data_IF_650576946506
#
_entry.id   IF_650576946506
#
_cell.length_a   1.000
_cell.length_b   1.000
_cell.length_c   1.000
_cell.angle_alpha   90.00
_cell.angle_beta   90.00
_cell.angle_gamma   90.00
#
_symmetry.space_group_name_H-M   'P 1'
#
loop_
_entity.id
_entity.type
_entity.pdbx_description
1 polymer ?
#
# COMPACT_ATOMS: atom_id res chain seq x y z
N UNK A 1 -0.92 15.98 58.70
CA UNK A 1 -0.49 17.40 58.66
C UNK A 1 0.85 17.70 57.37
N UNK A 2 1.77 17.30 57.68
CA UNK A 2 3.49 16.99 56.97
C UNK A 2 3.17 16.86 55.52
N UNK A 3 2.51 15.33 55.78
CA UNK A 3 2.63 14.67 54.74
C UNK A 3 1.62 15.09 53.48
N UNK A 4 0.77 15.97 53.55
CA UNK A 4 -0.08 16.38 52.41
C UNK A 4 0.22 17.08 51.80
N UNK A 5 1.32 18.23 52.42
CA UNK A 5 2.26 19.23 51.68
C UNK A 5 3.10 19.21 50.82
N UNK A 6 3.49 17.59 51.24
CA UNK A 6 4.79 17.28 50.00
C UNK A 6 4.25 16.82 48.73
N UNK A 7 2.77 16.04 48.77
CA UNK A 7 2.06 15.07 47.78
C UNK A 7 1.48 16.38 46.56
N UNK A 8 0.76 17.68 47.50
CA UNK A 8 0.45 18.23 46.66
C UNK A 8 1.61 19.78 45.50
N UNK A 9 2.59 19.11 46.19
CA UNK A 9 3.43 19.72 45.17
C UNK A 9 4.44 19.25 43.74
N UNK A 10 3.99 17.98 43.80
CA UNK A 10 4.66 17.63 42.45
C UNK A 10 3.84 17.63 40.91
N UNK A 11 2.49 17.28 41.21
CA UNK A 11 1.48 17.67 40.35
C UNK A 11 1.47 18.90 39.80
N UNK A 12 1.94 19.78 40.83
CA UNK A 12 2.39 21.06 40.23
C UNK A 12 3.75 21.46 39.04
N UNK A 13 4.23 20.43 38.88
CA UNK A 13 6.09 20.37 38.65
C UNK A 13 5.30 20.06 36.49
N UNK A 14 4.39 20.00 36.18
CA UNK A 14 4.31 19.55 34.75
C UNK A 14 2.57 20.43 34.52
N UNK A 15 2.67 21.16 32.83
CA UNK A 15 1.89 21.86 32.85
C UNK A 15 1.23 20.72 31.51
N UNK A 16 -0.42 20.37 31.69
CA UNK A 16 -0.97 20.05 30.49
C UNK A 16 -1.45 20.67 29.60
N UNK A 17 -0.78 20.23 28.13
CA UNK A 17 -1.03 20.81 26.97
C UNK A 17 -2.03 20.17 26.32
N UNK A 18 -2.33 18.95 26.25
CA UNK A 18 -3.28 18.30 25.84
C UNK A 18 -3.85 16.80 26.62
N UNK A 19 -5.04 15.90 26.29
CA UNK A 19 -5.54 14.52 27.11
C UNK A 19 -5.76 13.57 25.51
N UNK A 20 -4.60 12.65 25.55
CA UNK A 20 -4.72 11.84 24.55
C UNK A 20 -5.74 10.03 24.94
N UNK A 21 -5.29 10.06 26.04
CA UNK A 21 -6.95 9.04 26.75
C UNK A 21 -7.41 9.34 28.23
N UNK A 22 -8.16 9.24 28.30
CA UNK A 22 -8.94 9.53 30.10
C UNK A 22 -9.51 8.54 30.37
N UNK A 23 -9.52 7.41 31.20
CA UNK A 23 -10.47 6.08 31.30
C UNK A 23 -10.06 6.21 32.88
N UNK A 24 -11.19 5.56 33.40
CA UNK A 24 -10.94 5.15 34.55
C UNK A 24 -9.64 4.01 35.31
N UNK A 25 -9.07 3.73 34.10
CA UNK A 25 -7.74 3.19 35.04
C UNK A 25 -6.60 3.49 34.51
N UNK A 26 -6.78 4.65 33.25
CA UNK A 26 -5.82 5.41 32.90
C UNK A 26 -6.21 6.91 32.31
N UNK A 27 -4.98 8.07 33.11
CA UNK A 27 -5.51 8.83 32.12
C UNK A 27 -4.10 9.02 31.39
N UNK A 28 -3.73 9.49 30.03
CA UNK A 28 -2.89 9.38 29.47
C UNK A 28 -2.81 11.29 28.42
N UNK A 29 -1.36 11.66 29.22
CA UNK A 29 -1.50 13.48 29.05
C UNK A 29 -0.01 13.87 28.15
N UNK A 30 -0.59 14.51 27.49
CA UNK A 30 0.66 15.62 26.94
C UNK A 30 0.84 16.14 27.95
N UNK A 31 2.24 16.74 28.30
CA UNK A 31 2.25 17.19 29.40
C UNK A 31 4.09 18.44 29.26
N UNK A 32 4.50 19.44 29.62
CA UNK A 32 5.47 20.01 29.29
C UNK A 32 5.64 20.29 30.94
N UNK A 33 7.26 20.60 31.20
CA UNK A 33 7.91 21.16 32.43
C UNK A 33 7.71 22.84 32.62
N UNK A 34 7.42 23.55 32.94
CA UNK A 34 6.90 25.53 33.06
C UNK A 34 8.23 25.93 32.60
N UNK A 35 8.14 26.12 31.48
CA UNK A 35 9.36 27.04 31.24
C UNK A 35 10.09 26.46 29.46
N UNK A 36 9.70 25.27 29.62
CA UNK A 36 10.51 24.14 29.19
C UNK A 36 10.12 23.73 27.65
N UNK A 37 10.69 23.41 26.46
CA UNK A 37 9.95 23.37 25.42
C UNK A 37 9.97 22.15 24.98
N UNK A 38 10.65 21.24 25.84
CA UNK A 38 10.48 19.07 25.82
C UNK A 38 8.85 19.09 25.86
N UNK A 39 8.15 18.13 25.02
CA UNK A 39 6.95 17.20 25.50
C UNK A 39 7.22 16.22 25.91
N UNK A 40 6.40 15.53 26.75
CA UNK A 40 6.50 14.95 27.66
C UNK A 40 4.85 13.83 27.71
N UNK A 41 4.91 12.71 27.69
CA UNK A 41 3.93 11.68 27.68
C UNK A 41 3.81 11.76 29.57
N UNK A 42 2.55 11.92 29.96
CA UNK A 42 2.39 11.64 31.23
C UNK A 42 0.96 10.58 31.36
N UNK A 43 1.19 9.23 31.84
CA UNK A 43 0.60 8.46 32.02
C UNK A 43 0.49 8.25 33.37
N UNK A 44 -0.87 8.69 33.87
CA UNK A 44 -1.44 8.83 35.15
C UNK A 44 -1.91 7.57 35.23
N UNK A 45 -2.25 5.94 36.26
CA UNK A 45 -3.11 5.28 36.42
C UNK A 45 -3.41 4.93 38.12
N UNK A 46 -4.47 5.01 38.28
CA UNK A 46 -4.76 4.74 39.97
C UNK A 46 -3.74 3.58 40.70
N UNK A 47 -4.06 3.87 41.97
CA UNK A 47 -3.42 2.79 42.63
C UNK A 47 -4.74 1.86 43.04
N UNK A 48 -4.08 0.35 42.73
CA UNK A 48 -5.49 -0.51 43.04
C UNK A 48 -4.86 -1.61 43.23
N UNK A 49 -4.98 -2.52 43.94
CA UNK A 49 -4.70 -3.80 44.31
C UNK A 49 -3.94 -4.94 43.07
N UNK A 50 -4.89 -4.83 41.78
CA UNK A 50 -4.71 -4.87 40.61
C UNK A 50 -3.13 -3.91 39.90
N UNK A 51 -3.22 -2.94 40.03
CA UNK A 51 -1.89 -2.33 39.58
C UNK A 51 -0.71 -2.17 40.49
N UNK A 52 -0.81 -3.06 41.58
CA UNK A 52 0.36 -2.94 42.66
C UNK A 52 1.57 -3.87 41.67
N UNK A 53 1.44 -4.87 41.14
CA UNK A 53 2.52 -5.62 40.53
C UNK A 53 3.01 -5.15 39.55
N UNK A 54 1.97 -4.49 38.18
CA UNK A 54 2.59 -3.48 37.78
C UNK A 54 3.33 -2.38 37.82
N UNK A 55 3.28 -1.66 39.13
CA UNK A 55 4.19 -0.66 39.58
C UNK A 55 5.29 -0.53 39.95
N UNK A 56 5.25 -2.31 41.10
CA UNK A 56 6.43 -2.79 41.27
C UNK A 56 7.54 -3.20 40.04
N UNK A 57 7.06 -3.53 39.02
CA UNK A 57 7.97 -3.73 37.82
C UNK A 57 8.33 -2.42 37.13
N UNK A 58 7.64 -1.37 36.99
CA UNK A 58 7.54 -0.52 36.53
C UNK A 58 9.04 0.44 37.74
N UNK A 59 9.03 0.43 38.60
CA UNK A 59 10.22 1.08 39.81
C UNK A 59 11.14 0.20 39.26
N UNK A 60 11.34 -0.87 39.23
CA UNK A 60 11.98 -2.13 39.27
C UNK A 60 13.33 -1.30 37.44
N UNK A 61 12.41 -0.70 36.94
CA UNK A 61 12.61 -0.39 35.42
C UNK A 61 12.99 0.90 35.61
N UNK A 62 12.46 1.94 36.15
CA UNK A 62 12.64 3.31 36.59
C UNK A 62 14.33 3.18 37.14
N UNK A 63 14.78 2.64 38.21
CA UNK A 63 15.44 2.22 38.92
C UNK A 63 16.94 2.10 38.00
N UNK A 64 16.73 1.01 36.88
CA UNK A 64 17.80 0.57 36.38
C UNK A 64 17.94 1.04 35.04
N UNK A 65 17.36 2.63 35.02
CA UNK A 65 17.04 3.26 33.71
C UNK A 65 18.85 3.75 33.03
N UNK A 66 19.35 3.39 32.37
CA UNK A 66 19.99 4.29 31.36
C UNK A 66 19.79 5.79 31.87
N UNK A 67 20.52 6.89 31.46
CA UNK A 67 20.74 8.28 31.64
C UNK A 67 19.94 8.93 30.62
N UNK A 68 19.98 8.08 29.38
CA UNK A 68 19.69 8.58 27.55
C UNK A 68 18.17 7.75 28.02
N UNK A 69 17.93 7.12 28.65
CA UNK A 69 16.26 6.47 28.28
C UNK A 69 15.46 7.80 28.21
N UNK A 70 14.35 7.28 27.21
CA UNK A 70 13.01 8.14 27.26
C UNK A 70 12.38 7.75 28.39
N UNK A 71 12.52 6.94 29.45
CA UNK A 71 11.51 6.87 30.67
C UNK A 71 12.38 8.08 31.26
N UNK A 72 11.47 9.65 32.18
CA UNK A 72 11.78 10.38 32.46
C UNK A 72 11.69 10.72 33.60
N UNK A 73 10.80 10.16 34.13
CA UNK A 73 9.99 10.46 35.61
C UNK A 73 9.08 9.31 36.12
N UNK A 74 9.28 8.96 37.50
CA UNK A 74 8.22 7.88 38.15
C UNK A 74 8.28 8.86 39.57
N UNK A 75 6.89 8.74 39.62
CA UNK A 75 6.07 9.33 41.10
C UNK A 75 4.59 8.64 41.03
N UNK A 76 4.80 9.07 42.69
CA UNK A 76 3.24 8.59 43.10
C UNK A 76 2.93 10.02 43.91
N UNK A 77 1.41 10.85 43.49
CA UNK A 77 0.93 11.72 44.07
C UNK A 77 -0.84 11.29 44.46
N UNK A 78 -1.19 11.91 45.47
CA UNK A 78 -2.40 11.09 45.82
C UNK A 78 -2.70 9.27 45.85
N UNK A 79 -3.69 8.92 45.62
CA UNK A 79 -4.09 7.82 44.86
C UNK A 79 -3.57 7.51 43.26
N UNK A 80 -2.77 7.97 42.64
CA UNK A 80 -2.27 7.19 41.74
C UNK A 80 -0.54 7.64 41.35
N UNK A 81 -0.24 6.98 40.56
CA UNK A 81 1.18 6.82 40.15
C UNK A 81 0.94 7.48 38.86
N UNK A 82 2.65 8.29 38.54
CA UNK A 82 2.78 8.72 37.54
C UNK A 82 3.96 8.33 36.78
N UNK A 83 3.74 7.25 35.35
CA UNK A 83 5.07 7.45 34.99
C UNK A 83 5.30 8.45 33.86
N UNK A 84 6.64 9.13 33.35
CA UNK A 84 6.48 10.58 32.15
C UNK A 84 7.45 9.62 31.52
N UNK A 85 7.27 9.78 30.39
CA UNK A 85 8.17 9.16 29.41
C UNK A 85 8.39 10.32 27.74
N UNK A 86 9.11 10.53 27.41
CA UNK A 86 9.08 12.02 26.23
C UNK A 86 8.38 11.68 25.08
N UNK A 87 7.63 12.75 24.40
CA UNK A 87 6.62 12.69 23.97
C UNK A 87 7.56 13.30 22.18
N UNK A 88 6.94 12.33 21.08
CA UNK A 88 7.30 12.47 20.09
C UNK A 88 6.22 12.97 18.79
N UNK A 89 5.91 13.62 18.72
CA UNK A 89 5.41 13.71 17.84
C UNK A 89 5.01 13.05 16.26
N UNK A 90 4.18 12.52 15.37
CA UNK A 90 4.29 12.14 14.52
C UNK A 90 2.79 11.23 14.37
N UNK A 91 2.70 10.77 13.01
CA UNK A 91 1.09 9.62 12.69
C UNK A 91 1.64 8.46 13.01
N UNK A 92 0.82 7.92 13.73
CA UNK A 92 0.95 6.37 14.29
C UNK A 92 0.84 5.56 12.54
N UNK A 93 1.21 4.36 13.18
CA UNK A 93 1.35 3.07 11.78
C UNK A 93 -0.43 3.35 11.73
N UNK A 94 -1.32 3.01 12.95
CA UNK A 94 -3.10 2.70 12.89
C UNK A 94 -3.25 3.56 11.78
N UNK A 95 -2.77 4.84 12.11
CA UNK A 95 -3.58 5.89 11.31
C UNK A 95 -2.69 5.90 9.54
N UNK A 96 -1.42 5.50 9.38
CA UNK A 96 -0.73 5.48 8.07
C UNK A 96 -0.82 4.42 7.52
N UNK A 97 -1.11 3.71 7.93
CA UNK A 97 -1.36 2.03 7.73
C UNK A 97 -2.77 1.39 7.42
N UNK A 98 -3.94 1.98 8.04
CA UNK A 98 -5.44 1.71 7.84
C UNK A 98 -5.23 0.73 6.87
N UNK A 99 -5.10 1.33 4.87
CA UNK A 99 -5.73 0.58 4.39
C UNK A 99 -4.56 -0.08 3.57
N UNK A 100 -3.29 -0.13 4.67
CA UNK A 100 -2.22 -1.19 3.76
C UNK A 100 -1.83 -0.50 2.55
N UNK A 101 -0.84 0.82 2.62
CA UNK A 101 -0.29 1.40 1.42
C UNK A 101 0.78 0.77 1.06
N UNK A 102 1.58 1.27 0.20
CA UNK A 102 2.91 0.92 -0.31
C UNK A 102 3.23 -0.33 -1.07
N UNK A 103 4.66 -0.55 -1.13
CA UNK A 103 5.01 -2.33 -1.24
C UNK A 103 5.05 -3.22 -0.39
N UNK A 104 5.45 -3.98 -0.60
CA UNK A 104 5.53 -5.25 0.53
C UNK A 104 6.98 -5.10 1.24
N UNK A 105 8.17 -4.05 0.53
CA UNK A 105 9.24 -4.02 0.61
C UNK A 105 9.19 -3.40 1.67
N UNK A 106 8.59 -2.55 1.63
CA UNK A 106 8.77 -0.49 2.21
C UNK A 106 7.76 -1.22 3.56
N UNK A 107 6.96 -1.85 3.55
CA UNK A 107 5.91 -2.52 5.04
C UNK A 107 6.88 -3.59 5.79
N UNK A 108 7.58 -4.32 4.79
CA UNK A 108 8.65 -4.65 5.98
C UNK A 108 9.61 -4.14 6.51
N UNK A 109 10.02 -3.32 5.66
CA UNK A 109 11.15 -2.09 6.23
C UNK A 109 11.23 -1.41 7.78
N UNK A 110 9.79 -0.95 7.62
CA UNK A 110 8.68 -0.07 8.94
C UNK A 110 8.73 -0.85 9.50
N UNK A 111 7.98 -2.80 9.45
CA UNK A 111 7.81 -3.29 10.80
C UNK A 111 9.12 -3.77 11.26
N UNK A 112 10.11 -4.11 10.33
CA UNK A 112 11.71 -4.10 11.03
C UNK A 112 12.07 -3.48 11.71
N UNK A 113 12.52 -1.69 11.27
CA UNK A 113 12.34 -0.70 12.27
C UNK A 113 11.34 -0.82 13.36
N UNK A 114 10.23 -0.79 13.07
CA UNK A 114 9.49 -0.60 14.43
C UNK A 114 10.04 -2.05 16.18
N UNK A 115 10.16 -3.01 15.00
CA UNK A 115 10.55 -4.05 16.03
C UNK A 115 11.45 -3.92 16.80
N UNK A 116 12.68 -3.29 16.16
CA UNK A 116 14.07 -3.02 16.60
C UNK A 116 13.78 -1.84 17.66
N UNK A 117 12.78 -1.06 17.19
CA UNK A 117 12.61 0.11 17.86
C UNK A 117 12.23 -0.04 19.21
N UNK A 118 11.17 -1.20 18.94
CA UNK A 118 10.70 -1.53 20.98
C UNK A 118 11.15 -2.05 21.28
N UNK A 119 12.07 -3.18 20.81
CA UNK A 119 13.33 -4.04 21.54
C UNK A 119 14.39 -3.23 22.17
N UNK A 120 15.19 -2.36 21.54
CA UNK A 120 15.82 -1.23 21.99
C UNK A 120 15.27 -0.53 22.90
N UNK A 121 13.89 0.08 23.01
CA UNK A 121 13.27 0.84 23.88
C UNK A 121 12.35 0.12 25.18
N UNK A 122 12.26 -0.94 24.98
CA UNK A 122 11.51 -1.21 26.03
C UNK A 122 12.06 -2.87 26.51
N UNK A 123 12.92 -3.42 26.48
CA UNK A 123 13.61 -4.44 26.91
C UNK A 123 13.45 -4.56 28.21
N UNK A 124 14.07 -3.62 28.95
CA UNK A 124 14.11 -3.25 30.46
C UNK A 124 12.77 -3.15 31.32
N UNK A 125 11.72 -2.75 30.10
CA UNK A 125 10.59 -2.12 30.45
C UNK A 125 9.47 -3.43 30.80
N UNK A 126 8.51 -3.65 31.88
CA UNK A 126 7.48 -4.68 32.07
C UNK A 126 7.23 -5.05 31.06
N UNK A 127 6.27 -6.51 30.67
CA UNK A 127 5.80 -6.54 29.65
C UNK A 127 4.40 -6.18 28.77
N UNK A 128 3.82 -5.73 30.00
CA UNK A 128 2.58 -4.90 29.94
C UNK A 128 3.22 -4.16 28.59
N UNK A 129 3.80 -3.01 29.35
CA UNK A 129 4.32 -2.11 28.49
C UNK A 129 4.76 -2.22 27.21
N UNK A 130 6.23 -2.98 27.33
CA UNK A 130 6.23 -3.88 26.13
C UNK A 130 5.13 -4.19 24.97
N UNK A 131 4.35 -4.81 25.34
CA UNK A 131 3.17 -4.99 24.93
C UNK A 131 2.10 -4.15 24.10
N UNK A 132 2.16 -2.76 25.28
CA UNK A 132 1.37 -1.83 24.55
C UNK A 132 2.77 -0.96 23.68
N UNK A 133 3.46 -0.82 23.25
CA UNK A 133 4.44 -0.80 22.83
C UNK A 133 4.34 -1.60 21.32
N UNK A 134 3.84 -2.31 21.48
CA UNK A 134 3.95 -3.21 19.99
C UNK A 134 2.60 -2.88 19.31
N UNK A 135 1.46 -2.32 19.41
CA UNK A 135 0.12 -1.41 19.50
C UNK A 135 0.41 -0.52 18.35
N UNK A 136 -0.21 -0.62 17.36
CA UNK A 136 0.18 0.22 16.06
C UNK A 136 -0.31 1.45 15.79
N UNK A 137 -1.14 1.79 17.17
CA UNK A 137 -0.73 3.19 17.79
C UNK A 137 -0.06 3.90 18.45
N UNK A 138 0.90 2.79 19.08
CA UNK A 138 2.24 3.63 19.57
C UNK A 138 3.17 3.61 19.12
N UNK A 139 3.13 3.47 18.05
CA UNK A 139 4.46 3.00 16.96
C UNK A 139 3.99 4.42 16.09
N UNK A 140 5.01 5.58 15.86
CA UNK A 140 4.75 6.98 15.25
C UNK A 140 6.00 6.81 14.09
N UNK A 141 5.55 7.65 13.04
CA UNK A 141 6.47 7.75 11.93
C UNK A 141 6.47 8.95 12.01
N UNK A 142 7.68 9.61 11.85
CA UNK A 142 8.32 11.19 11.91
C UNK A 142 8.10 11.63 10.44
N UNK A 143 8.33 12.96 10.03
CA UNK A 143 8.09 13.24 8.53
C UNK A 143 9.25 12.41 7.82
N UNK A 144 10.27 12.08 8.60
CA UNK A 144 11.48 11.04 7.85
C UNK A 144 11.04 9.94 7.61
N UNK A 145 10.33 9.37 7.94
CA UNK A 145 9.57 7.77 7.84
C UNK A 145 10.83 7.45 9.19
N UNK A 146 11.46 7.87 10.16
CA UNK A 146 12.00 6.90 11.35
C UNK A 146 10.85 6.87 12.25
N UNK A 147 11.35 5.49 12.87
CA UNK A 147 10.13 5.29 13.52
C UNK A 147 10.52 5.81 14.96
N UNK A 148 9.50 6.34 15.77
CA UNK A 148 9.76 6.73 17.26
C UNK A 148 8.30 5.64 18.08
N UNK A 149 8.35 6.11 19.61
CA UNK A 149 7.16 5.20 20.37
C UNK A 149 6.90 6.22 21.36
N UNK A 150 5.61 5.83 20.83
CA UNK A 150 4.33 6.15 22.32
C UNK A 150 4.41 5.40 23.12
N UNK A 151 5.10 5.99 23.98
CA UNK A 151 5.29 4.89 25.16
C UNK A 151 3.88 5.07 26.32
N UNK A 152 2.22 5.16 25.72
CA UNK A 152 0.94 5.27 26.31
C UNK A 152 0.75 3.67 26.67
N UNK A 153 0.16 3.53 27.86
CA UNK A 153 0.09 2.77 28.62
C UNK A 153 -1.60 1.81 27.95
N UNK A 154 -1.64 0.65 28.15
CA UNK A 154 -2.87 -0.17 27.87
C UNK A 154 -3.69 -0.82 28.87
N UNK A 155 -4.34 -0.35 29.91
CA UNK A 155 -5.26 -0.99 30.92
C UNK A 155 -5.36 -2.19 30.56
N UNK A 156 -5.31 -2.69 29.69
CA UNK A 156 -5.89 -4.13 29.34
C UNK A 156 -4.85 -5.16 29.41
N UNK A 157 -3.51 -4.55 29.45
CA UNK A 157 -2.27 -5.56 29.80
C UNK A 157 -1.51 -5.26 30.96
N UNK A 158 -2.43 -4.78 32.38
CA UNK A 158 -2.07 -4.64 33.36
C UNK A 158 -3.04 -4.68 34.37
N UNK A 159 -4.45 -4.24 33.88
CA UNK A 159 -5.87 -4.62 34.73
C UNK A 159 -6.17 -6.22 34.31
N UNK A 160 -6.47 -6.48 35.17
CA UNK A 160 -7.64 -8.08 34.87
C UNK A 160 -6.38 -9.61 34.97
N UNK A 161 -6.99 -10.44 34.52
CA UNK A 161 -6.69 -11.80 34.22
C UNK A 161 -6.18 -12.22 32.72
N UNK A 162 -6.65 -11.17 32.14
CA UNK A 162 -5.92 -11.22 30.68
C UNK A 162 -4.55 -11.07 30.30
N UNK A 163 -3.59 -11.67 30.95
CA UNK A 163 -2.58 -11.52 30.61
C UNK A 163 -2.01 -11.02 29.30
N UNK A 164 -0.98 -10.29 29.04
CA UNK A 164 -0.07 -10.00 27.76
C UNK A 164 0.72 -11.17 26.90
N UNK A 165 0.70 -11.30 25.94
CA UNK A 165 1.69 -11.65 25.98
C UNK A 165 2.26 -11.44 24.36
N UNK A 166 3.49 -11.25 24.42
CA UNK A 166 4.89 -10.84 23.71
C UNK A 166 4.66 -10.97 22.38
N UNK A 167 4.81 -12.09 22.33
CA UNK A 167 4.47 -12.95 20.79
C UNK A 167 2.84 -12.71 20.13
N UNK A 168 1.98 -13.07 20.88
CA UNK A 168 0.72 -12.44 20.44
C UNK A 168 0.58 -10.89 19.86
N UNK A 169 0.78 -10.14 20.66
CA UNK A 169 1.30 -8.55 20.02
C UNK A 169 2.30 -8.58 18.81
N UNK A 170 3.31 -8.99 18.96
CA UNK A 170 4.14 -9.34 18.14
C UNK A 170 3.65 -9.61 16.46
N UNK A 171 2.57 -10.66 16.50
CA UNK A 171 2.05 -11.78 15.43
C UNK A 171 0.74 -10.69 15.12
N UNK A 172 0.50 -9.88 16.16
CA UNK A 172 -1.12 -8.84 15.35
C UNK A 172 -0.64 -7.70 14.73
N UNK A 173 0.73 -7.49 15.26
CA UNK A 173 1.64 -6.29 14.31
C UNK A 173 2.09 -6.73 12.96
N UNK A 174 2.19 -7.79 12.88
CA UNK A 174 3.12 -8.34 11.75
C UNK A 174 1.79 -8.83 10.86
N UNK A 175 0.10 -9.01 11.07
CA UNK A 175 -0.71 -9.13 10.33
C UNK A 175 -1.13 -7.78 10.02
N UNK A 176 -1.33 -6.89 11.09
CA UNK A 176 -1.79 -5.50 11.08
C UNK A 176 -0.86 -5.06 9.42
N UNK A 177 0.52 -4.85 9.45
CA UNK A 177 1.62 -4.90 8.66
C UNK A 177 1.45 -5.88 7.26
N UNK A 178 1.26 -6.75 7.21
CA UNK A 178 1.43 -7.89 6.23
C UNK A 178 0.41 -8.79 5.87
N UNK A 179 -0.95 -7.90 5.98
CA UNK A 179 -1.75 -8.54 5.91
C UNK A 179 -2.04 -9.18 4.64
N UNK A 180 -1.87 -9.07 3.88
CA UNK A 180 -2.07 -9.03 2.19
C UNK A 180 -1.07 -10.34 2.05
N UNK A 181 0.47 -10.31 2.36
CA UNK A 181 1.23 -11.00 1.90
C UNK A 181 1.17 -12.35 3.24
N UNK A 182 0.71 -12.23 4.20
CA UNK A 182 0.59 -13.24 4.91
C UNK A 182 -0.89 -14.34 4.48
N UNK A 183 -2.10 -13.64 3.60
CA UNK A 183 -2.92 -14.53 2.35
C UNK A 183 -2.27 -15.34 1.59
N UNK A 184 -1.53 -14.47 0.50
CA UNK A 184 -0.84 -15.23 -0.43
C UNK A 184 -0.01 -16.47 -0.26
N UNK A 185 -0.26 -17.42 -0.95
CA UNK A 185 0.32 -18.49 -1.34
C UNK A 185 1.77 -18.26 -1.60
N UNK A 186 1.93 -17.39 -2.52
CA UNK A 186 3.20 -17.22 -2.82
C UNK A 186 4.52 -16.87 -1.68
N UNK A 187 4.00 -16.35 -0.47
CA UNK A 187 5.07 -15.63 0.87
C UNK A 187 4.93 -16.69 1.53
N UNK A 188 5.48 -17.97 1.29
CA UNK A 188 5.70 -18.68 2.10
C UNK A 188 6.33 -18.58 3.68
N UNK A 189 7.23 -18.05 3.07
CA UNK A 189 8.61 -17.50 4.38
C UNK A 189 7.98 -16.68 5.33
N UNK A 190 7.19 -15.57 4.92
CA UNK A 190 6.51 -14.88 5.79
C UNK A 190 5.40 -15.38 6.69
N UNK A 191 4.62 -16.83 6.34
CA UNK A 191 3.89 -16.86 6.83
C UNK A 191 4.14 -17.71 7.63
N UNK A 192 5.20 -18.89 7.52
CA UNK A 192 6.05 -19.25 8.20
C UNK A 192 6.83 -18.57 9.27
N UNK A 193 7.32 -17.53 9.62
CA UNK A 193 8.05 -16.59 10.31
C UNK A 193 6.86 -16.41 11.14
N UNK A 194 5.71 -16.20 10.38
CA UNK A 194 4.26 -15.73 11.80
C UNK A 194 3.94 -16.33 12.03
N UNK A 195 3.63 -17.71 11.71
CA UNK A 195 2.99 -19.07 12.54
C UNK A 195 4.09 -19.17 13.33
N UNK A 196 5.36 -19.00 13.24
CA UNK A 196 6.52 -19.44 14.35
C UNK A 196 6.44 -18.13 15.42
N UNK A 197 5.82 -16.92 15.22
CA UNK A 197 6.06 -16.02 16.34
C UNK A 197 4.81 -16.06 17.14
N UNK A 198 3.37 -16.63 16.28
CA UNK A 198 2.10 -16.24 16.92
C UNK A 198 2.26 -17.54 17.98
N UNK A 199 3.04 -18.77 17.45
CA UNK A 199 3.65 -19.80 18.32
C UNK A 199 4.57 -19.74 19.20
N UNK A 200 4.92 -18.26 19.96
CA UNK A 200 6.15 -18.19 20.53
C UNK A 200 7.42 -18.85 20.22
N UNK A 201 7.51 -19.38 19.04
CA UNK A 201 8.95 -20.55 19.15
C UNK A 201 10.06 -19.33 18.88
N UNK A 202 10.33 -17.88 19.28
CA UNK A 202 11.28 -17.49 18.77
C UNK A 202 11.63 -17.13 20.38
N UNK A 203 12.91 -17.13 21.18
CA UNK A 203 13.66 -16.62 21.99
C UNK A 203 13.36 -15.25 22.29
N UNK A 204 13.36 -14.34 21.66
CA UNK A 204 13.62 -12.74 21.85
C UNK A 204 13.37 -12.39 20.07
N UNK A 205 13.18 -11.38 19.73
CA UNK A 205 12.86 -10.46 18.70
C UNK A 205 14.19 -9.97 18.26
N UNK A 206 15.11 -10.23 18.25
CA UNK A 206 16.71 -10.21 17.27
C UNK A 206 16.66 -11.31 16.43
N UNK A 207 16.40 -12.33 16.86
CA UNK A 207 15.71 -14.23 16.19
C UNK A 207 14.67 -13.56 14.69
N UNK A 208 13.96 -12.86 15.65
CA UNK A 208 12.97 -12.77 14.58
C UNK A 208 12.98 -11.59 13.48
N UNK A 209 13.33 -10.52 14.00
CA UNK A 209 14.06 -9.54 12.86
C UNK A 209 14.59 -9.72 11.98
N UNK A 210 15.76 -10.33 12.15
CA UNK A 210 16.99 -11.06 11.26
C UNK A 210 16.29 -12.42 10.59
N UNK A 211 15.24 -12.89 10.70
CA UNK A 211 14.05 -13.42 9.82
C UNK A 211 13.40 -12.90 8.75
N UNK A 212 12.99 -11.66 9.42
CA UNK A 212 11.76 -10.54 8.37
C UNK A 212 13.24 -10.46 7.73
N UNK A 213 14.08 -9.65 7.45
CA UNK A 213 15.14 -8.79 7.31
C UNK A 213 15.87 -10.16 5.91
N UNK A 214 15.53 -11.50 5.89
CA UNK A 214 16.15 -12.51 5.42
C UNK A 214 15.21 -12.42 4.01
N UNK A 215 13.43 -12.37 4.83
CA UNK A 215 12.27 -12.57 3.94
C UNK A 215 12.57 -11.61 3.10
N UNK A 216 12.50 -10.59 3.88
CA UNK A 216 13.20 -8.87 2.61
C UNK A 216 13.28 -9.10 1.63
N UNK A 217 15.05 -9.68 1.66
CA UNK A 217 15.92 -9.81 1.18
C UNK A 217 16.22 -10.27 0.06
N UNK A 218 15.04 -11.28 0.21
CA UNK A 218 14.63 -12.32 -0.85
C UNK A 218 13.48 -11.80 -1.99
N UNK A 219 13.24 -10.61 -1.56
CA UNK A 219 12.21 -10.09 -2.45
C UNK A 219 13.03 -8.95 -3.56
N UNK A 220 13.70 -8.60 -2.77
CA UNK A 220 15.04 -7.78 -3.58
C UNK A 220 15.40 -8.42 -4.47
N UNK A 221 16.16 -9.45 -4.57
CA UNK A 221 16.77 -10.39 -5.18
C UNK A 221 16.26 -11.38 -6.61
N UNK A 222 15.39 -10.93 -6.16
CA UNK A 222 13.92 -11.67 -7.10
C UNK A 222 13.53 -10.59 -8.16
N UNK A 223 14.49 -9.76 -8.24
CA UNK A 223 14.61 -8.68 -9.92
C UNK A 223 15.13 -9.52 -10.87
N UNK A 224 14.78 -9.28 -12.06
CA UNK A 224 14.85 -10.19 -13.26
C UNK A 224 16.38 -9.91 -14.27
N UNK A 225 16.94 -9.43 -12.89
CA UNK A 225 18.46 -8.21 -13.65
C UNK A 225 19.51 -9.71 -13.88
N UNK A 226 19.73 -11.14 -13.17
CA UNK A 226 20.96 -12.19 -13.37
C UNK A 226 20.59 -12.91 -14.53
N UNK A 227 18.99 -13.16 -14.61
CA UNK A 227 18.42 -14.34 -15.73
C UNK A 227 18.48 -13.36 -16.87
N UNK A 228 17.60 -12.02 -17.01
CA UNK A 228 17.83 -11.47 -18.41
C UNK A 228 19.18 -11.31 -19.09
N UNK A 229 20.16 -10.97 -18.26
CA UNK A 229 21.43 -10.72 -18.60
C UNK A 229 21.99 -12.07 -19.28
N UNK A 230 21.85 -13.32 -18.36
CA UNK A 230 22.52 -14.85 -19.16
C UNK A 230 21.79 -15.11 -20.20
N UNK A 231 20.77 -14.62 -20.44
CA UNK A 231 19.74 -14.94 -21.89
C UNK A 231 20.35 -13.94 -22.83
N UNK A 232 20.35 -12.47 -22.49
CA UNK A 232 21.25 -11.67 -23.76
C UNK A 232 21.94 -11.80 -24.14
N UNK A 233 22.71 -12.15 -23.37
CA UNK A 233 24.39 -13.03 -24.04
C UNK A 233 24.70 -14.00 -24.35
N UNK A 234 23.72 -14.88 -24.34
CA UNK A 234 23.83 -15.69 -24.98
C UNK A 234 23.26 -16.31 -26.54
N UNK A 235 22.04 -15.27 -26.38
CA UNK A 235 21.67 -15.26 -27.85
C UNK A 235 21.77 -13.58 -28.58
N UNK A 236 23.28 -12.94 -28.54
CA UNK A 236 23.83 -12.16 -28.79
C UNK A 236 24.33 -12.09 -30.03
N UNK A 237 24.58 -13.64 -30.70
CA UNK A 237 25.11 -14.10 -32.23
C UNK A 237 23.69 -14.00 -33.22
N UNK A 238 22.45 -14.13 -32.61
CA UNK A 238 21.63 -14.30 -33.61
C UNK A 238 20.75 -12.77 -33.43
N UNK A 239 20.69 -12.02 -32.96
CA UNK A 239 19.87 -10.92 -32.71
C UNK A 239 21.02 -10.04 -33.51
N UNK A 240 22.31 -10.13 -33.97
CA UNK A 240 23.02 -9.29 -34.69
C UNK A 240 22.66 -9.63 -36.38
N UNK A 241 22.61 -10.68 -36.87
CA UNK A 241 22.09 -11.57 -38.29
C UNK A 241 20.98 -10.82 -38.34
N UNK A 242 19.39 -10.62 -37.35
CA UNK A 242 18.24 -10.16 -37.42
C UNK A 242 17.84 -8.66 -37.98
N UNK A 243 19.30 -7.73 -37.15
CA UNK A 243 19.03 -6.69 -36.86
C UNK A 243 19.31 -6.22 -38.25
N UNK A 244 20.46 -7.00 -39.38
CA UNK A 244 20.87 -6.21 -40.96
C UNK A 244 19.70 -6.09 -41.49
N UNK A 245 18.88 -7.06 -41.69
CA UNK A 245 17.51 -7.46 -42.25
C UNK A 245 16.52 -6.20 -42.22
N UNK A 246 16.24 -6.14 -41.13
CA UNK A 246 15.23 -4.88 -40.62
C UNK A 246 16.05 -4.04 -41.23
N UNK A 247 17.02 -3.40 -41.18
CA UNK A 247 17.61 -2.16 -41.38
C UNK A 247 17.68 -1.88 -43.13
N UNK A 248 18.13 -2.94 -44.06
CA UNK A 248 17.59 -2.76 -45.31
C UNK A 248 16.42 -2.74 -45.58
N UNK A 249 15.19 -3.55 -45.30
CA UNK A 249 13.70 -3.51 -45.51
C UNK A 249 13.64 -1.89 -45.29
N UNK A 250 13.87 -1.25 -43.94
CA UNK A 250 13.66 0.23 -43.56
C UNK A 250 14.07 0.99 -44.97
N UNK A 251 15.63 1.05 -45.45
CA UNK A 251 15.82 1.47 -46.51
C UNK A 251 15.51 1.76 -47.43
N UNK A 252 14.76 0.62 -47.92
CA UNK A 252 13.88 0.31 -48.85
C UNK A 252 12.50 0.98 -49.06
N UNK A 253 11.81 0.77 -47.50
CA UNK A 253 10.57 1.76 -47.71
C UNK A 253 10.84 2.93 -47.79
N UNK A 254 11.85 3.64 -47.01
CA UNK A 254 11.97 5.19 -46.96
C UNK A 254 12.80 5.99 -48.36
N UNK A 255 13.21 4.85 -49.59
CA UNK A 255 13.64 5.13 -51.06
C UNK A 255 11.84 5.50 -51.38
N UNK A 256 10.95 4.37 -50.95
CA UNK A 256 9.90 4.09 -51.91
C UNK A 256 9.03 5.85 -51.79
N UNK A 257 8.95 5.92 -50.32
CA UNK A 257 8.71 7.42 -49.65
C UNK A 257 8.99 8.52 -49.88
N UNK A 258 10.21 8.65 -50.27
CA UNK A 258 10.91 9.90 -50.91
C UNK A 258 10.50 10.37 -52.58
N UNK A 259 10.41 8.61 -52.98
CA UNK A 259 9.55 9.25 -54.38
C UNK A 259 8.22 9.32 -54.86
N UNK A 260 7.82 8.65 -53.95
CA UNK A 260 5.88 9.05 -53.89
C UNK A 260 5.87 10.68 -53.28
N UNK A 261 6.95 11.04 -52.58
CA UNK A 261 6.77 12.76 -52.31
C UNK A 261 7.33 13.49 -52.89
N UNK A 262 8.48 13.24 -53.70
CA UNK A 262 8.87 14.21 -54.87
C UNK A 262 8.03 14.35 -56.08
N UNK A 263 6.82 13.13 -56.54
CA UNK A 263 6.05 13.15 -57.21
C UNK A 263 5.09 13.58 -57.10
N UNK A 264 4.40 13.84 -55.94
CA UNK A 264 3.13 14.38 -55.68
C UNK A 264 2.39 16.11 -55.39
N UNK A 265 3.47 16.84 -56.58
CA UNK A 265 3.07 18.19 -56.29
C UNK A 265 2.73 18.77 -57.82
N UNK A 266 1.23 18.73 -58.13
CA UNK A 266 0.52 20.69 -58.30
C UNK A 266 -0.66 20.20 -58.34
N UNK A 267 -1.50 20.67 -58.25
CA UNK A 267 -3.01 22.11 -58.37
C UNK A 267 -4.00 22.04 -57.66
N UNK A 268 -5.16 21.92 -57.68
CA UNK A 268 -4.52 24.00 -57.19
C UNK A 268 -6.30 24.51 -56.96
N UNK A 269 -6.58 25.12 -55.63
CA UNK A 269 -7.43 26.74 -55.42
C UNK A 269 -9.06 26.11 -55.80
N UNK A 270 -10.22 26.97 -54.99
CA UNK A 270 -10.99 27.27 -54.58
C UNK A 270 -12.03 27.20 -53.97
N UNK A 271 -12.14 28.14 -53.06
CA UNK A 271 -13.37 28.41 -52.01
C UNK A 271 -14.90 29.10 -53.19
N UNK A 272 -16.12 29.39 -53.02
CA UNK A 272 -16.31 29.51 -52.01
C UNK A 272 -18.07 28.50 -51.22
N UNK A 273 -18.38 29.19 -49.83
CA UNK A 273 -19.40 28.85 -49.01
C UNK A 273 -20.54 29.28 -49.31
N UNK A 274 -21.83 28.62 -49.52
CA UNK A 274 -23.40 29.28 -49.07
C UNK A 274 -24.28 28.29 -49.46
N UNK A 275 -25.07 27.80 -48.16
CA UNK A 275 -26.62 26.94 -47.95
C UNK A 275 -27.18 27.04 -49.00
N UNK A 276 -27.86 26.11 -49.34
CA UNK A 276 -30.00 25.95 -48.87
C UNK A 276 -30.49 25.52 -50.35
N UNK A 277 -31.79 24.50 -49.60
CA UNK A 277 -32.43 23.67 -50.05
C UNK A 277 -32.61 22.13 -49.52
N UNK A 278 -34.00 22.13 -48.65
CA UNK A 278 -35.69 22.54 -48.81
C UNK A 278 -36.05 22.04 -50.35
N UNK A 279 -36.18 21.48 -50.83
CA UNK A 279 -38.02 21.01 -50.49
C UNK A 279 -37.85 19.62 -51.05
N UNK A 280 -38.87 18.38 -51.28
CA UNK A 280 -40.23 18.61 -50.70
C UNK A 280 -41.18 16.92 -51.18
N UNK A 281 -41.83 16.61 -49.95
CA UNK A 281 -42.15 15.30 -50.56
C UNK A 281 -43.96 15.19 -51.35
N UNK A 282 -43.35 14.38 -52.72
CA UNK A 282 -44.50 13.87 -53.10
C UNK A 282 -45.06 12.61 -52.68
N UNK A 283 -45.81 12.35 -52.28
CA UNK A 283 -47.00 11.18 -52.04
C UNK A 283 -47.02 9.68 -51.92
N UNK A 284 -47.33 8.80 -51.12
CA UNK A 284 -47.54 7.56 -51.26
C UNK A 284 -48.98 7.30 -50.97
N UNK A 285 -49.89 7.01 -51.53
CA UNK A 285 -51.10 6.05 -50.72
C UNK A 285 -51.65 5.18 -52.05
N UNK A 286 -51.65 3.77 -51.36
CA UNK A 286 -52.28 2.68 -50.42
C UNK A 286 -51.45 1.33 -51.26
N UNK A 287 -51.48 0.27 -50.45
CA UNK A 287 -52.68 -0.46 -49.25
C UNK A 287 -51.93 -1.09 -49.18
N UNK A 288 -52.46 -1.67 -47.84
CA UNK A 288 -52.20 -2.84 -46.85
C UNK A 288 -51.92 -4.23 -47.28
N UNK A 289 -51.03 -5.24 -46.31
CA UNK A 289 -51.06 -6.52 -46.70
C UNK A 289 -49.56 -7.20 -45.64
N UNK A 290 -50.10 -7.68 -44.21
CA UNK A 290 -49.57 -8.63 -43.86
C UNK A 290 -49.08 -10.28 -44.44
N UNK A 291 -47.92 -10.84 -44.61
CA UNK A 291 -47.71 -11.63 -43.70
C UNK A 291 -46.13 -11.97 -43.34
N UNK A 292 -46.25 -12.68 -41.88
CA UNK A 292 -44.47 -13.25 -41.73
C UNK A 292 -44.29 -14.37 -42.35
N UNK A 293 -42.47 -14.28 -42.23
CA UNK A 293 -41.63 -15.35 -41.70
C UNK A 293 -40.30 -15.42 -42.01
N UNK A 294 -39.42 -14.93 -40.86
CA UNK A 294 -38.08 -15.05 -41.07
C UNK A 294 -37.44 -15.62 -39.46
N UNK A 295 -37.18 -17.40 -39.90
CA UNK A 295 -36.35 -17.48 -38.86
C UNK A 295 -35.03 -17.02 -38.29
N UNK A 296 -34.94 -16.98 -37.30
CA UNK A 296 -33.29 -16.57 -37.06
C UNK A 296 -32.05 -17.55 -37.23
N UNK A 297 -31.07 -17.10 -37.77
CA UNK A 297 -29.61 -17.41 -37.22
C UNK A 297 -28.78 -16.73 -38.56
N UNK A 298 -28.35 -15.60 -37.87
CA UNK A 298 -26.54 -15.53 -37.85
C UNK A 298 -26.68 -13.94 -37.50
N UNK A 299 -26.04 -13.33 -36.62
CA UNK A 299 -25.49 -11.96 -36.08
C UNK A 299 -24.55 -11.63 -36.55
N UNK A 300 -24.46 -10.21 -37.23
CA UNK A 300 -23.60 -9.59 -38.74
C UNK A 300 -22.06 -9.98 -38.00
N UNK A 301 -21.24 -9.52 -38.91
CA UNK A 301 -20.18 -9.17 -38.76
C UNK A 301 -19.57 -7.53 -38.19
N UNK A 302 -19.28 -7.93 -37.40
CA UNK A 302 -18.66 -6.19 -36.96
C UNK A 302 -17.63 -5.63 -37.55
N UNK A 303 -17.60 -4.21 -37.63
CA UNK A 303 -16.81 -3.29 -38.40
C UNK A 303 -15.66 -3.01 -37.11
N UNK A 304 -14.12 -3.63 -38.17
CA UNK A 304 -12.62 -2.92 -37.80
C UNK A 304 -12.66 -1.84 -37.56
N UNK A 305 -13.20 -0.85 -36.75
CA UNK A 305 -13.02 0.79 -36.31
C UNK A 305 -11.49 0.62 -35.47
N UNK A 306 -10.34 1.29 -36.27
CA UNK A 306 -9.27 2.18 -35.55
C UNK A 306 -8.68 1.68 -34.40
N UNK A 307 -8.27 0.77 -34.08
CA UNK A 307 -7.66 0.79 -32.28
C UNK A 307 -5.84 1.14 -32.87
N UNK A 308 -5.80 1.46 -33.76
CA UNK A 308 -4.03 1.39 -33.88
C UNK A 308 -2.88 2.77 -33.86
N UNK A 309 -3.83 3.29 -32.39
CA UNK A 309 -3.33 4.28 -32.56
C UNK A 309 -3.43 5.07 -30.73
N UNK A 310 -3.40 3.68 -29.90
CA UNK A 310 -3.13 4.01 -28.56
C UNK A 310 -1.79 3.97 -28.41
N UNK A 311 -1.51 4.60 -27.09
CA UNK A 311 0.29 4.91 -26.90
C UNK A 311 0.43 3.68 -25.84
N UNK A 312 1.60 3.26 -26.54
CA UNK A 312 1.99 1.99 -25.35
C UNK A 312 2.20 2.49 -24.29
N UNK A 313 2.53 1.17 -23.55
CA UNK A 313 2.28 1.36 -21.85
C UNK A 313 3.44 1.85 -20.95
N UNK A 314 3.80 2.68 -21.66
CA UNK A 314 5.20 3.38 -21.54
C UNK A 314 5.59 4.61 -21.31
N UNK A 315 4.22 5.45 -22.29
CA UNK A 315 4.31 6.66 -22.17
C UNK A 315 2.38 7.61 -21.72
N UNK A 316 2.62 7.54 -20.56
CA UNK A 316 1.94 8.90 -20.03
C UNK A 316 0.53 9.11 -19.54
N UNK A 317 -0.01 6.84 -19.41
CA UNK A 317 -1.33 6.65 -18.96
C UNK A 317 -1.19 5.93 -17.46
N UNK A 318 -1.99 6.28 -16.88
CA UNK A 318 -2.20 5.77 -15.62
C UNK A 318 -2.63 4.77 -15.79
N UNK A 319 -1.97 3.21 -15.37
CA UNK A 319 -2.38 1.85 -15.79
C UNK A 319 -2.94 1.16 -14.54
N UNK A 320 -3.45 0.43 -14.12
CA UNK A 320 -3.39 -0.70 -12.97
C UNK A 320 -3.21 -1.92 -14.11
N UNK A 321 -2.33 -2.78 -12.68
CA UNK A 321 -1.81 -3.91 -13.57
C UNK A 321 -2.83 -5.13 -12.90
N UNK A 322 -3.82 -5.76 -13.85
CA UNK A 322 -4.50 -6.45 -13.63
C UNK A 322 -3.58 -8.29 -14.13
N UNK A 323 -3.93 -9.04 -13.28
CA UNK A 323 -3.29 -10.51 -13.50
C UNK A 323 -4.73 -11.39 -13.94
N UNK A 324 -4.93 -11.85 -15.14
CA UNK A 324 -5.32 -12.80 -16.23
C UNK A 324 -5.62 -14.01 -15.13
N UNK A 325 -6.58 -14.86 -14.39
CA UNK A 325 -7.54 -15.76 -13.86
C UNK A 325 -7.96 -17.25 -15.15
N UNK A 326 -7.48 -18.14 -14.65
CA UNK A 326 -8.38 -19.24 -15.42
C UNK A 326 -9.76 -18.93 -16.02
N UNK A 327 -9.63 -18.79 -16.92
CA UNK A 327 -11.12 -18.64 -17.91
C UNK A 327 -11.39 -17.10 -17.68
N UNK A 328 -10.70 -16.22 -17.61
CA UNK A 328 -10.96 -14.76 -18.18
C UNK A 328 -10.84 -14.55 -19.88
N UNK A 329 -11.67 -13.74 -20.20
CA UNK A 329 -11.58 -13.20 -21.66
C UNK A 329 -11.51 -11.76 -21.64
N UNK A 330 -10.76 -11.19 -22.72
CA UNK A 330 -11.34 -10.00 -22.59
C UNK A 330 -12.45 -9.35 -22.73
N UNK A 331 -13.48 -9.54 -22.90
CA UNK A 331 -14.56 -9.37 -22.50
C UNK A 331 -15.05 -9.06 -20.68
N UNK A 332 -14.80 -10.44 -19.94
CA UNK A 332 -15.21 -10.57 -18.58
C UNK A 332 -14.17 -9.53 -17.91
N UNK A 333 -13.29 -9.38 -18.42
CA UNK A 333 -11.57 -8.58 -17.54
C UNK A 333 -12.52 -6.89 -18.25
N UNK A 334 -13.00 -6.69 -19.20
CA UNK A 334 -13.11 -5.16 -19.65
C UNK A 334 -14.80 -4.78 -19.05
N UNK A 335 -15.52 -6.23 -19.01
CA UNK A 335 -16.61 -5.79 -18.19
C UNK A 335 -16.33 -5.92 -16.65
N UNK A 336 -15.62 -6.49 -16.41
CA UNK A 336 -15.22 -6.26 -14.66
C UNK A 336 -14.30 -4.80 -14.23
N UNK A 337 -13.73 -4.19 -15.35
CA UNK A 337 -13.03 -3.12 -14.86
C UNK A 337 -13.71 -2.15 -15.22
N UNK A 338 -14.35 -1.54 -16.76
CA UNK A 338 -14.72 -0.84 -17.01
C UNK A 338 -16.04 -1.05 -17.14
N UNK A 339 -16.83 -2.06 -16.64
CA UNK A 339 -18.43 -1.90 -17.01
C UNK A 339 -18.43 -2.01 -18.28
N UNK A 340 -18.10 -2.35 -19.02
CA UNK A 340 -18.80 -2.57 -20.38
C UNK A 340 -17.08 -3.42 -21.09
N UNK A 341 -17.83 -4.68 -21.94
CA UNK A 341 -16.80 -5.64 -22.58
C UNK A 341 -16.52 -4.93 -24.27
N UNK A 342 -17.34 -3.75 -24.67
CA UNK A 342 -16.74 -3.18 -25.71
C UNK A 342 -15.39 -2.48 -25.54
N UNK A 343 -15.06 -2.54 -24.37
CA UNK A 343 -13.01 -2.36 -24.34
C UNK A 343 -12.02 -2.94 -24.68
N UNK A 344 -12.61 -3.99 -24.89
CA UNK A 344 -11.69 -5.56 -24.76
C UNK A 344 -10.63 -5.38 -26.30
N UNK A 345 -11.17 -4.47 -27.39
CA UNK A 345 -9.91 -4.42 -28.29
C UNK A 345 -9.25 -3.52 -28.10
N UNK A 346 -9.23 -2.19 -26.97
CA UNK A 346 -8.32 -0.94 -26.74
C UNK A 346 -7.47 -1.40 -25.48
N UNK A 347 -7.83 -2.72 -24.80
CA UNK A 347 -6.88 -3.46 -23.88
C UNK A 347 -6.32 -4.51 -24.12
N UNK A 348 -6.47 -4.87 -25.23
CA UNK A 348 -5.57 -5.79 -26.12
C UNK A 348 -4.72 -5.00 -26.74
N UNK A 349 -4.87 -4.10 -27.44
CA UNK A 349 -3.74 -2.88 -28.34
C UNK A 349 -2.90 -2.48 -27.46
N UNK A 350 -3.37 -1.87 -25.87
CA UNK A 350 -2.34 -1.19 -24.90
C UNK A 350 -1.88 -2.22 -24.40
N UNK A 351 -2.22 -3.62 -24.41
CA UNK A 351 -0.31 -4.56 -24.00
C UNK A 351 -0.15 -5.20 -25.11
N UNK A 352 -0.29 -4.36 -26.41
CA UNK A 352 0.27 -5.37 -27.54
C UNK A 352 0.01 -6.29 -28.54
N UNK A 353 -1.44 -6.79 -27.32
CA UNK A 353 -1.90 -8.73 -27.79
C UNK A 353 -3.32 -8.34 -28.68
N UNK A 354 -3.05 -9.59 -29.16
CA UNK A 354 -4.02 -9.88 -30.27
C UNK A 354 -5.58 -10.12 -29.87
N UNK A 355 -6.42 -9.29 -30.37
CA UNK A 355 -8.12 -9.62 -29.59
C UNK A 355 -8.71 -11.12 -30.35
N UNK A 356 -7.61 -11.24 -31.19
CA UNK A 356 -8.23 -13.03 -31.61
C UNK A 356 -7.75 -13.87 -30.70
N UNK A 357 -7.00 -13.48 -29.74
CA UNK A 357 -6.56 -14.97 -29.06
C UNK A 357 -7.13 -14.30 -27.15
N UNK A 358 -7.52 -15.17 -26.74
CA UNK A 358 -7.77 -14.80 -25.15
C UNK A 358 -6.58 -14.95 -24.54
N UNK A 359 -6.65 -13.92 -23.15
CA UNK A 359 -5.38 -13.52 -22.55
C UNK A 359 -5.12 -14.79 -21.74
N UNK A 360 -3.86 -15.03 -21.79
CA UNK A 360 -3.30 -16.26 -20.87
C UNK A 360 -3.06 -16.00 -19.90
N UNK A 361 -3.83 -17.22 -18.71
CA UNK A 361 -3.44 -17.00 -17.30
C UNK A 361 -2.32 -16.76 -16.54
N UNK A 362 -2.49 -15.86 -15.95
CA UNK A 362 -1.34 -15.74 -15.07
C UNK A 362 -0.44 -14.41 -15.92
N UNK A 363 -1.25 -14.14 -17.23
CA UNK A 363 -0.27 -12.72 -17.52
C UNK A 363 -0.79 -11.62 -16.98
N UNK A 364 0.08 -10.63 -16.62
CA UNK A 364 -0.03 -9.28 -16.16
C UNK A 364 -0.42 -8.02 -17.27
N UNK A 365 -1.77 -7.79 -17.08
CA UNK A 365 -2.47 -6.97 -18.24
C UNK A 365 -2.13 -5.33 -17.61
N UNK A 366 -1.55 -4.47 -18.24
CA UNK A 366 -1.37 -3.23 -17.97
C UNK A 366 -3.06 -2.60 -18.16
N UNK A 367 -3.93 -2.12 -17.30
CA UNK A 367 -5.49 -1.98 -17.95
C UNK A 367 -5.54 -0.34 -17.64
N UNK A 368 -5.71 0.80 -18.88
CA UNK A 368 -5.48 2.10 -18.54
C UNK A 368 -7.18 2.41 -17.80
N UNK A 369 -6.60 3.91 -17.01
CA UNK A 369 -8.26 3.88 -16.65
C UNK A 369 -9.28 4.10 -17.19
N UNK A 370 -10.08 4.28 -17.41
CA UNK A 370 -11.63 4.42 -18.02
C UNK A 370 -11.67 5.46 -18.61
N UNK A 371 -11.64 6.95 -18.14
CA UNK A 371 -11.62 8.12 -18.52
C UNK A 371 -10.94 8.54 -19.29
N UNK A 372 -9.10 8.16 -19.40
CA UNK A 372 -8.53 8.13 -20.09
C UNK A 372 -8.72 7.79 -21.79
N UNK A 373 -9.62 6.08 -21.80
CA UNK A 373 -9.44 5.43 -22.77
C UNK A 373 -11.07 5.90 -23.59
N UNK A 374 -11.76 6.28 -22.89
CA UNK A 374 -12.92 7.52 -23.53
C UNK A 374 -12.07 8.64 -24.60
N UNK A 375 -11.38 9.01 -24.37
CA UNK A 375 -10.92 10.23 -25.41
C UNK A 375 -10.63 9.37 -26.35
N UNK A 376 -9.76 8.28 -26.61
CA UNK A 376 -9.44 7.38 -27.70
C UNK A 376 -10.25 6.78 -28.51
N UNK A 377 -11.46 6.81 -27.83
CA UNK A 377 -12.60 5.53 -28.70
C UNK A 377 -13.80 6.78 -29.04
N UNK A 378 -13.94 7.74 -28.97
CA UNK A 378 -14.85 8.72 -29.48
C UNK A 378 -14.03 9.85 -30.31
N UNK A 379 -13.73 9.35 -31.21
CA UNK A 379 -12.86 10.00 -32.30
C UNK A 379 -13.51 9.52 -33.54
#
# INVERSE_FOLDING_TARGET
MAEERQTNTQTALYQTLGTLTDTLYLTAQVVSRPGEKELLLSNRVPHGEETRAFFSQLYAAFTRREERSDFVDLFSAGQDFYAIFRYYEGRSLAESFRDCPGNTEKRLTILIRALFRVHTGGTDLPESVQCALLQPENILLDQEENVRLLYQFHPEFFTGNVGCSRWKETAALMEFMLRRELKNPYHKALRDIYKMCQAGLYDSLPPLIRDLEKARDSFGQSGFIPKAKAFFQENKKRLAQVSWLGIVVLFLCLVVYLITSLTGGEKAAGEPITQIGLVSYGEGQEEEGSIQLQDPTRPPEEEEVAFASLPQPEELLTSEDYIVEPGDTWDSICESYYGAAGYAPAAASYNGLDTGREPQAGTVLRLPMKDQLAQYLED
#
